data_IF_532169494437
#
_entry.id   IF_532169494437
#
_cell.length_a   1.000
_cell.length_b   1.000
_cell.length_c   1.000
_cell.angle_alpha   90.00
_cell.angle_beta   90.00
_cell.angle_gamma   90.00
#
_symmetry.space_group_name_H-M   'P 1'
#
loop_
_entity.id
_entity.type
_entity.pdbx_description
1 polymer ?
#
# COMPACT_ATOMS: atom_id res chain seq x y z
N UNK A 1 -43.58 -44.54 1.78
CA UNK A 1 -43.42 -44.95 0.67
C UNK A 1 -42.63 -44.18 -0.17
N UNK A 2 -41.45 -43.20 -0.31
CA UNK A 2 -40.71 -43.39 -1.67
C UNK A 2 -41.02 -42.38 -2.43
N UNK A 3 -40.31 -41.26 -2.79
CA UNK A 3 -40.05 -40.36 -3.54
C UNK A 3 -39.62 -38.91 -2.89
N UNK A 4 -38.45 -38.41 -3.75
CA UNK A 4 -37.58 -39.01 -5.00
C UNK A 4 -36.23 -38.15 -4.29
N UNK A 5 -35.56 -38.55 -4.53
CA UNK A 5 -33.84 -38.04 -4.07
C UNK A 5 -34.28 -36.71 -5.53
N UNK A 6 -33.74 -35.58 -4.95
CA UNK A 6 -32.71 -34.75 -5.83
C UNK A 6 -32.91 -33.04 -5.04
N UNK A 7 -31.69 -33.45 -3.60
CA UNK A 7 -31.19 -32.15 -3.44
C UNK A 7 -30.20 -32.38 -2.24
N UNK A 8 -29.30 -32.97 -2.94
CA UNK A 8 -27.91 -32.83 -2.14
C UNK A 8 -26.79 -32.77 -3.03
N UNK A 9 -26.83 -31.63 -3.89
CA UNK A 9 -25.36 -30.89 -4.40
C UNK A 9 -25.37 -29.29 -4.78
N UNK A 10 -26.12 -28.79 -3.87
CA UNK A 10 -25.88 -27.44 -4.27
C UNK A 10 -25.62 -26.66 -2.57
N UNK A 11 -24.61 -26.83 -1.64
CA UNK A 11 -24.70 -26.21 -0.87
C UNK A 11 -22.99 -26.78 -0.32
N UNK A 12 -22.16 -26.30 -1.13
CA UNK A 12 -21.23 -26.53 -0.36
C UNK A 12 -19.63 -25.71 -0.98
N UNK A 13 -19.88 -24.98 -1.13
CA UNK A 13 -18.87 -23.41 -1.80
C UNK A 13 -18.81 -22.00 -1.00
N UNK A 14 -18.80 -21.87 0.11
CA UNK A 14 -18.55 -21.25 0.76
C UNK A 14 -17.05 -20.93 0.80
N UNK A 15 -16.29 -20.92 -0.28
CA UNK A 15 -14.45 -20.98 0.06
C UNK A 15 -14.07 -19.86 1.18
N UNK A 16 -13.81 -20.59 2.42
CA UNK A 16 -13.21 -20.66 3.18
C UNK A 16 -12.00 -19.32 2.34
N UNK A 17 -11.99 -17.59 3.10
CA UNK A 17 -11.10 -17.00 2.57
C UNK A 17 -9.79 -16.99 3.06
N UNK A 18 -9.31 -18.42 1.90
CA UNK A 18 -7.54 -18.78 2.27
C UNK A 18 -6.92 -17.31 2.67
N UNK A 19 -5.98 -17.81 3.17
CA UNK A 19 -5.04 -16.92 4.00
C UNK A 19 -3.58 -17.14 2.66
N UNK A 20 -3.79 -15.53 2.14
CA UNK A 20 -2.60 -15.37 1.60
C UNK A 20 -1.50 -15.67 1.80
N UNK A 21 -0.86 -17.18 0.82
CA UNK A 21 0.44 -17.12 0.92
C UNK A 21 1.22 -16.17 0.35
N UNK A 22 1.97 -15.46 1.46
CA UNK A 22 2.88 -14.25 0.92
C UNK A 22 4.23 -14.94 0.64
N UNK A 23 4.75 -14.63 -0.28
CA UNK A 23 6.21 -14.69 -0.38
C UNK A 23 7.28 -14.16 0.39
N UNK A 24 8.50 -14.84 0.79
CA UNK A 24 9.11 -14.39 1.57
C UNK A 24 10.25 -12.62 1.29
N UNK A 25 9.94 -12.91 -0.19
CA UNK A 25 10.29 -11.40 -0.74
C UNK A 25 9.59 -11.41 -1.46
N UNK A 26 9.38 -9.92 -1.96
CA UNK A 26 8.05 -9.23 -2.67
C UNK A 26 8.61 -7.72 -3.53
N UNK A 27 8.71 -7.31 -4.50
CA UNK A 27 9.07 -6.15 -5.47
C UNK A 27 7.53 -6.01 -6.27
N UNK A 28 7.10 -4.63 -5.72
CA UNK A 28 6.30 -4.30 -6.85
C UNK A 28 6.52 -3.93 -8.10
N UNK A 29 7.30 -3.00 -8.04
CA UNK A 29 8.15 -2.68 -9.38
C UNK A 29 8.19 -4.00 -10.23
N UNK A 30 8.78 -5.20 -9.83
CA UNK A 30 9.19 -6.62 -10.35
C UNK A 30 7.75 -6.85 -10.67
N UNK A 31 6.91 -6.82 -9.67
CA UNK A 31 5.67 -7.18 -10.53
C UNK A 31 4.58 -6.99 -11.45
N UNK A 32 4.44 -5.24 -11.47
CA UNK A 32 4.16 -4.69 -12.35
C UNK A 32 5.21 -3.35 -12.92
N UNK A 33 6.26 -3.07 -12.95
CA UNK A 33 6.82 -1.99 -13.43
C UNK A 33 6.70 -2.05 -14.65
N UNK A 34 6.59 -2.95 -15.69
CA UNK A 34 6.75 -3.32 -17.27
C UNK A 34 5.44 -2.65 -17.59
N UNK A 35 4.79 -2.85 -16.40
CA UNK A 35 2.86 -2.45 -17.21
C UNK A 35 2.88 -0.99 -16.93
N UNK A 36 3.26 -0.71 -15.70
CA UNK A 36 3.37 0.46 -14.85
C UNK A 36 5.00 1.18 -14.45
N UNK A 37 5.37 1.68 -15.62
CA UNK A 37 6.86 2.18 -15.44
C UNK A 37 7.07 3.39 -14.22
N UNK A 38 5.67 4.11 -13.64
CA UNK A 38 5.78 5.36 -12.53
C UNK A 38 6.47 4.85 -11.37
N UNK A 39 6.17 3.41 -11.01
CA UNK A 39 6.76 2.62 -9.88
C UNK A 39 8.06 2.56 -9.79
N UNK A 40 8.61 2.53 -11.29
CA UNK A 40 10.14 2.92 -11.18
C UNK A 40 10.90 4.27 -10.67
N UNK A 41 9.74 5.65 -10.60
CA UNK A 41 10.12 6.67 -10.71
C UNK A 41 10.60 6.81 -9.02
N UNK A 42 12.08 7.37 -9.16
CA UNK A 42 12.75 8.17 -7.39
C UNK A 42 12.41 9.41 -8.14
N UNK A 43 12.43 10.20 -7.16
CA UNK A 43 11.98 11.59 -6.90
C UNK A 43 13.25 12.50 -6.28
N UNK A 44 13.05 13.39 -6.15
CA UNK A 44 13.85 14.16 -5.54
C UNK A 44 13.12 15.63 -5.06
N UNK A 45 13.17 15.66 -3.45
CA UNK A 45 12.33 16.89 -2.99
C UNK A 45 13.20 17.71 -2.62
N UNK A 46 14.95 17.90 -3.59
CA UNK A 46 15.88 18.89 -3.14
C UNK A 46 15.85 19.58 -1.96
N UNK A 47 16.37 20.91 -1.59
CA UNK A 47 15.81 21.76 -0.38
C UNK A 47 14.45 21.80 -0.12
N UNK A 48 13.51 21.18 0.17
CA UNK A 48 12.06 21.68 0.58
C UNK A 48 12.05 20.50 1.32
N UNK A 49 10.94 21.02 2.46
CA UNK A 49 10.56 19.57 3.74
C UNK A 49 9.26 18.81 2.96
N UNK A 50 9.28 18.77 1.82
CA UNK A 50 8.20 18.15 0.62
C UNK A 50 8.16 16.63 0.53
N UNK A 51 8.41 15.75 1.42
CA UNK A 51 8.30 14.24 1.44
C UNK A 51 6.90 13.59 1.42
N UNK A 52 6.35 14.38 2.00
CA UNK A 52 4.82 14.23 1.99
C UNK A 52 4.55 14.00 1.32
N UNK A 53 4.48 15.40 0.24
CA UNK A 53 3.95 15.69 -0.93
C UNK A 53 4.61 14.76 -2.01
N UNK A 54 5.50 14.45 -2.12
CA UNK A 54 6.44 13.58 -3.14
C UNK A 54 6.13 12.24 -2.70
N UNK A 55 6.02 11.36 -1.91
CA UNK A 55 5.48 9.76 -1.63
C UNK A 55 4.32 9.38 -1.39
N UNK A 56 3.57 10.83 -1.28
CA UNK A 56 1.82 10.59 -1.77
C UNK A 56 1.65 11.05 -3.15
N UNK A 57 1.83 11.87 -3.94
CA UNK A 57 1.92 11.50 -5.30
C UNK A 57 2.24 10.52 -5.87
N UNK A 58 3.91 9.56 -5.59
CA UNK A 58 4.74 8.46 -6.57
C UNK A 58 3.06 7.72 -6.00
N UNK A 59 2.92 7.26 -4.41
CA UNK A 59 2.11 6.36 -3.92
C UNK A 59 0.65 6.31 -4.99
N UNK A 60 0.03 7.63 -4.80
CA UNK A 60 -1.55 7.72 -6.04
C UNK A 60 -0.99 7.08 -7.36
N UNK A 61 -0.11 7.65 -7.84
CA UNK A 61 0.43 7.66 -9.35
C UNK A 61 0.66 5.75 -9.69
N UNK A 62 1.29 5.46 -8.59
CA UNK A 62 1.52 3.70 -8.49
C UNK A 62 0.18 3.03 -8.23
N UNK A 63 -0.59 3.27 -7.68
CA UNK A 63 -1.94 2.68 -7.66
C UNK A 63 -2.92 3.16 -8.35
N UNK A 64 -2.68 4.18 -9.09
CA UNK A 64 -3.80 4.89 -9.92
C UNK A 64 -3.63 3.62 -11.40
N UNK A 65 -1.76 3.79 -11.49
CA UNK A 65 -1.65 2.55 -13.08
C UNK A 65 -1.97 1.31 -12.35
N UNK A 66 -1.83 0.71 -11.89
CA UNK A 66 -2.24 -0.57 -10.74
C UNK A 66 -3.63 -0.74 -11.14
N UNK A 67 -4.58 0.17 -10.95
CA UNK A 67 -5.91 0.24 -10.76
C UNK A 67 -6.12 0.39 -12.08
N UNK A 68 -5.80 0.90 -13.16
CA UNK A 68 -5.80 1.77 -14.43
C UNK A 68 -5.64 0.94 -15.18
N UNK A 69 -4.05 0.41 -15.50
CA UNK A 69 -3.87 0.14 -16.56
C UNK A 69 -3.02 1.84 -17.42
N UNK A 70 -3.64 2.74 -16.68
CA UNK A 70 -2.68 4.54 -16.88
C UNK A 70 -1.42 4.79 -16.22
N UNK A 71 -0.73 4.73 -16.70
CA UNK A 71 0.80 4.72 -16.08
C UNK A 71 0.63 6.56 -16.33
N UNK A 72 0.31 7.01 -15.01
CA UNK A 72 0.38 8.96 -14.90
C UNK A 72 1.18 9.27 -14.12
N UNK A 73 2.05 9.70 -14.03
CA UNK A 73 2.72 10.63 -12.89
C UNK A 73 1.83 11.25 -12.29
N UNK A 74 1.70 11.37 -11.01
CA UNK A 74 0.74 12.97 -10.62
C UNK A 74 1.43 14.09 -10.00
N UNK A 75 1.45 15.43 -10.08
CA UNK A 75 1.85 16.18 -9.76
C UNK A 75 2.03 16.29 -8.46
N UNK A 76 3.44 16.93 -7.39
CA UNK A 76 3.58 16.71 -6.11
C UNK A 76 3.51 18.37 -6.14
N UNK A 77 3.72 19.03 -6.78
CA UNK A 77 3.84 20.60 -6.49
C UNK A 77 2.49 21.17 -6.78
N UNK A 78 1.21 20.58 -7.66
CA UNK A 78 -0.34 20.92 -7.62
C UNK A 78 -0.59 20.83 -5.91
N UNK A 79 -0.14 19.83 -5.31
CA UNK A 79 -0.33 20.13 -3.79
C UNK A 79 -0.09 21.00 -3.39
N UNK A 80 1.36 21.07 -3.17
CA UNK A 80 2.11 22.01 -2.95
C UNK A 80 2.01 23.86 -2.60
N UNK A 81 1.77 23.64 -3.88
CA UNK A 81 1.66 25.34 -4.66
C UNK A 81 -0.07 25.97 -4.92
N UNK A 82 -0.95 24.57 -4.94
CA UNK A 82 -1.97 25.64 -5.56
C UNK A 82 -3.12 24.50 -4.42
N UNK A 83 -3.04 23.84 -3.52
CA UNK A 83 -3.87 24.02 -2.22
C UNK A 83 -3.27 24.93 -1.20
N UNK A 84 -4.67 24.88 -1.08
CA UNK A 84 -4.80 26.12 0.60
C UNK A 84 -5.10 25.02 2.10
N UNK A 85 -4.01 25.06 2.54
CA UNK A 85 -3.88 24.58 4.44
C UNK A 85 -4.41 25.60 5.52
N UNK A 86 -4.76 27.04 4.48
CA UNK A 86 -5.10 27.84 5.57
C UNK A 86 -5.53 27.55 7.01
N UNK A 87 -6.36 26.35 7.58
CA UNK A 87 -6.51 26.24 8.80
C UNK A 87 -6.00 25.72 9.95
N UNK A 88 -4.65 25.64 9.19
CA UNK A 88 -3.29 25.26 10.54
C UNK A 88 -1.71 26.29 9.78
N UNK A 89 -2.20 27.19 10.46
CA UNK A 89 -1.10 28.54 9.86
C UNK A 89 0.43 27.99 10.26
N UNK A 90 1.00 27.03 10.80
CA UNK A 90 1.71 26.72 11.00
C UNK A 90 2.54 25.85 10.02
N UNK A 91 1.95 24.84 9.24
CA UNK A 91 1.99 24.37 7.96
C UNK A 91 2.54 25.16 6.77
N UNK A 92 3.82 25.19 6.63
CA UNK A 92 4.06 25.79 5.39
C UNK A 92 4.49 24.65 4.82
N UNK A 93 4.08 23.77 2.92
CA UNK A 93 4.80 23.27 2.72
C UNK A 93 6.11 22.81 2.55
N UNK A 94 6.98 23.57 2.39
CA UNK A 94 8.68 23.45 2.28
C UNK A 94 9.02 22.96 3.65
N UNK A 95 8.22 23.19 4.96
CA UNK A 95 8.83 23.21 6.60
C UNK A 95 8.19 21.60 6.95
N UNK A 96 7.55 21.14 5.90
CA UNK A 96 6.94 19.62 6.47
C UNK A 96 5.37 20.15 6.59
N UNK A 97 4.85 18.95 6.46
CA UNK A 97 3.58 18.97 6.62
C UNK A 97 2.40 17.57 7.05
N UNK A 98 1.93 17.38 7.82
CA UNK A 98 1.58 15.90 8.20
C UNK A 98 1.01 15.26 6.74
N UNK A 99 1.30 13.87 6.42
CA UNK A 99 0.58 12.83 5.80
C UNK A 99 -0.89 12.71 5.17
N UNK A 100 -1.75 12.84 6.36
CA UNK A 100 -2.99 12.68 6.33
C UNK A 100 -3.58 14.54 6.18
N UNK A 101 -3.29 15.28 6.11
CA UNK A 101 -3.31 16.60 5.73
C UNK A 101 -2.99 16.52 3.89
N UNK A 102 -2.27 16.21 3.76
CA UNK A 102 -1.92 15.87 2.15
C UNK A 102 -3.23 14.72 1.47
N UNK A 103 -3.26 13.82 2.29
CA UNK A 103 -4.46 12.70 1.70
C UNK A 103 -5.66 13.64 1.67
N UNK A 104 -5.93 14.02 2.97
CA UNK A 104 -7.10 14.75 3.00
C UNK A 104 -7.59 16.14 1.53
N UNK A 105 -6.12 16.76 1.31
CA UNK A 105 -6.08 17.76 0.13
C UNK A 105 -6.32 16.43 -1.47
N UNK A 106 -6.06 15.47 -1.44
CA UNK A 106 -6.15 14.86 -2.67
C UNK A 106 -7.18 14.19 -2.93
N UNK A 107 -8.51 13.67 -1.97
CA UNK A 107 -9.29 13.87 -1.63
C UNK A 107 -10.45 14.85 -2.08
N UNK A 108 -10.17 15.81 -1.39
CA UNK A 108 -10.63 17.13 -1.47
C UNK A 108 -10.74 18.31 -2.96
N UNK A 109 -9.38 17.79 -3.40
CA UNK A 109 -8.72 18.70 -4.73
C UNK A 109 -8.59 17.80 -5.83
N UNK A 110 -8.42 16.67 -5.46
CA UNK A 110 -7.95 15.78 -6.70
C UNK A 110 -6.33 16.36 -7.22
N UNK A 111 -6.35 15.75 -8.31
CA UNK A 111 -4.41 15.68 -8.39
C UNK A 111 -4.75 15.84 -10.30
N UNK A 112 -3.66 16.48 -10.25
CA UNK A 112 -3.22 16.72 -11.71
C UNK A 112 -2.06 16.35 -12.42
N UNK A 113 -1.52 15.62 -13.47
CA UNK A 113 -0.39 15.09 -13.99
C UNK A 113 1.02 16.05 -13.38
N UNK A 114 2.08 15.57 -13.44
CA UNK A 114 3.51 15.82 -13.67
C UNK A 114 3.85 16.95 -14.40
N UNK A 115 2.87 16.56 -15.81
CA UNK A 115 3.33 17.30 -16.79
C UNK A 115 2.15 18.86 -17.30
N UNK A 116 1.47 19.21 -16.29
CA UNK A 116 0.95 20.12 -15.79
C UNK A 116 1.54 21.13 -15.00
N UNK A 117 2.22 20.23 -14.16
CA UNK A 117 3.32 21.29 -12.83
C UNK A 117 4.31 20.29 -12.69
N UNK A 118 5.06 20.60 -12.75
CA UNK A 118 6.37 19.65 -13.18
C UNK A 118 7.00 20.23 -11.58
N UNK A 119 7.37 19.10 -10.95
CA UNK A 119 7.83 19.59 -8.99
C UNK A 119 9.29 20.66 -9.30
N UNK A 120 9.12 21.86 -8.48
CA UNK A 120 10.49 22.59 -8.07
C UNK A 120 10.64 23.32 -6.81
N UNK A 121 11.71 23.63 -6.18
CA UNK A 121 11.68 24.07 -5.07
C UNK A 121 12.83 24.97 -5.24
N UNK A 122 12.66 26.27 -4.58
CA UNK A 122 13.05 27.35 -4.37
C UNK A 122 13.82 27.55 -2.95
N UNK A 123 14.65 26.91 -2.21
CA UNK A 123 15.57 26.60 -1.32
C UNK A 123 14.82 26.81 -0.09
N UNK A 124 13.73 26.37 0.08
CA UNK A 124 12.76 26.09 1.43
C UNK A 124 11.59 27.07 1.52
N UNK A 125 11.78 27.91 0.07
CA UNK A 125 10.33 28.43 -0.20
C UNK A 125 9.68 27.23 -1.22
N UNK A 126 8.41 27.22 -0.90
CA UNK A 126 7.11 26.69 -1.88
C UNK A 126 6.69 27.57 -3.17
N UNK A 127 7.00 27.37 -4.20
CA UNK A 127 6.61 28.48 -5.06
C UNK A 127 5.18 28.61 -5.32
N UNK A 128 5.37 29.63 -5.91
CA UNK A 128 3.61 30.04 -5.88
C UNK A 128 3.02 29.33 -7.19
N UNK A 129 1.21 29.31 -7.05
CA UNK A 129 0.78 28.30 -7.90
C UNK A 129 0.49 29.27 -9.04
N UNK A 130 0.94 28.38 -9.87
CA UNK A 130 0.90 29.28 -11.52
C UNK A 130 -0.79 29.35 -12.05
N UNK A 131 -1.12 29.64 -12.75
CA UNK A 131 -2.67 30.43 -13.45
C UNK A 131 -2.96 28.95 -14.19
N UNK A 132 -2.28 28.47 -14.69
CA UNK A 132 -2.50 27.40 -15.80
C UNK A 132 -1.14 26.92 -15.48
N UNK A 133 -1.58 25.18 -16.26
CA UNK A 133 -0.63 24.12 -16.29
C UNK A 133 0.54 24.66 -17.26
N UNK A 134 1.72 23.89 -16.99
CA UNK A 134 3.00 24.30 -18.27
C UNK A 134 2.87 24.46 -19.87
N UNK A 135 1.71 23.76 -19.91
CA UNK A 135 0.94 24.02 -21.24
C UNK A 135 0.17 24.86 -21.86
N UNK A 136 -0.21 25.68 -20.67
CA UNK A 136 -1.32 27.01 -21.25
C UNK A 136 -2.46 26.46 -20.72
N UNK A 137 -2.90 25.03 -20.29
CA UNK A 137 -4.20 24.56 -20.26
C UNK A 137 -4.48 25.06 -18.94
N UNK A 138 -5.79 25.30 -18.02
CA UNK A 138 -6.48 25.18 -17.12
C UNK A 138 -6.45 23.96 -16.18
N UNK A 139 -6.23 24.20 -15.24
CA UNK A 139 -6.11 23.03 -14.13
C UNK A 139 -7.49 21.90 -14.28
N UNK A 140 -7.47 20.78 -14.70
CA UNK A 140 -8.20 19.73 -14.29
C UNK A 140 -8.49 18.99 -12.94
N UNK A 141 -8.61 19.39 -12.11
CA UNK A 141 -8.59 19.23 -11.22
C UNK A 141 -9.75 17.92 -10.51
N UNK A 142 -10.31 17.81 -11.39
CA UNK A 142 -11.30 16.48 -11.37
C UNK A 142 -11.20 15.23 -11.92
N UNK A 143 -10.57 15.29 -13.29
CA UNK A 143 -10.17 14.16 -13.41
C UNK A 143 -9.48 12.88 -12.91
N UNK A 144 -8.71 13.47 -11.92
CA UNK A 144 -7.53 12.20 -11.04
C UNK A 144 -7.97 12.30 -9.40
N UNK A 145 -9.43 12.11 -9.33
CA UNK A 145 -9.55 12.20 -7.44
C UNK A 145 -9.73 10.49 -6.82
N UNK A 146 -9.15 10.61 -5.46
CA UNK A 146 -9.96 9.45 -5.07
C UNK A 146 -11.00 9.54 -4.07
N UNK A 147 -11.57 8.80 -3.79
CA UNK A 147 -12.70 8.65 -3.39
C UNK A 147 -12.58 9.27 -1.11
N UNK A 148 -11.55 8.25 -1.09
CA UNK A 148 -11.04 7.65 0.36
C UNK A 148 -9.61 7.16 0.44
N UNK A 149 -8.98 7.24 1.19
CA UNK A 149 -7.53 6.73 1.41
C UNK A 149 -8.42 6.16 2.65
N UNK A 150 -7.30 4.66 2.55
CA UNK A 150 -7.37 3.61 3.91
C UNK A 150 -6.04 3.58 4.60
N UNK A 151 -5.98 3.46 6.07
CA UNK A 151 -4.95 3.88 7.08
C UNK A 151 -4.84 2.15 7.43
N UNK A 152 -3.72 1.71 7.33
CA UNK A 152 -3.47 0.45 8.33
C UNK A 152 -2.23 0.49 9.63
N UNK A 153 -3.24 0.61 10.71
CA UNK A 153 -3.30 0.57 12.27
C UNK A 153 -2.57 -0.41 12.32
N UNK A 154 -2.00 0.38 13.99
CA UNK A 154 -1.13 -0.87 14.74
C UNK A 154 -1.82 -1.27 15.81
N UNK A 155 -3.14 -0.92 15.63
CA UNK A 155 -4.30 -1.97 16.49
C UNK A 155 -4.11 -3.22 16.15
N UNK A 156 -4.01 -3.51 14.58
CA UNK A 156 -3.55 -5.16 14.04
C UNK A 156 -2.99 -5.83 15.00
N UNK A 157 -3.57 -7.29 14.96
CA UNK A 157 -2.92 -8.47 15.46
C UNK A 157 -1.80 -8.81 15.08
N UNK A 158 -1.47 -8.54 13.58
CA UNK A 158 -0.99 -8.95 12.76
C UNK A 158 -0.23 -7.24 11.72
N UNK A 159 0.32 -6.42 11.94
CA UNK A 159 0.86 -5.43 11.15
C UNK A 159 1.59 -5.47 9.88
N UNK A 160 2.67 -6.49 10.39
CA UNK A 160 3.59 -6.58 8.51
C UNK A 160 2.44 -7.65 8.25
N UNK A 161 1.94 -8.50 8.30
CA UNK A 161 0.84 -9.35 7.72
C UNK A 161 0.05 -8.12 6.68
N UNK A 162 -0.57 -7.56 7.43
CA UNK A 162 -1.36 -6.63 7.07
C UNK A 162 -1.07 -5.47 6.23
N UNK A 163 0.73 -5.16 6.11
CA UNK A 163 1.09 -3.93 5.10
C UNK A 163 1.54 -4.79 4.05
N UNK A 164 1.87 -6.43 4.23
CA UNK A 164 2.45 -7.06 3.13
C UNK A 164 1.34 -7.60 2.17
N UNK A 165 -0.15 -7.99 2.66
CA UNK A 165 -1.21 -8.11 2.49
C UNK A 165 -1.34 -6.85 1.23
N UNK A 166 -1.46 -5.67 1.61
CA UNK A 166 -2.14 -4.61 1.18
C UNK A 166 -0.96 -4.24 0.06
N UNK A 167 0.13 -4.31 0.11
CA UNK A 167 1.26 -4.29 -0.83
C UNK A 167 1.26 -5.31 -1.69
N UNK A 168 0.93 -6.33 -1.94
CA UNK A 168 1.08 -7.56 -2.79
C UNK A 168 -0.35 -7.32 -3.56
N UNK A 169 -1.32 -7.24 -2.86
CA UNK A 169 -2.59 -6.86 -3.45
C UNK A 169 -2.93 -6.16 -4.28
N UNK A 170 -2.33 -4.58 -3.61
CA UNK A 170 -2.65 -3.11 -4.09
C UNK A 170 -1.61 -2.58 -4.46
N UNK A 171 -0.45 -2.60 -4.17
CA UNK A 171 0.77 -1.73 -4.70
C UNK A 171 1.25 -0.99 -3.11
N UNK A 172 2.33 -0.43 -4.03
CA UNK A 172 2.92 0.33 -2.76
C UNK A 172 2.41 1.40 -1.78
N UNK A 173 2.62 1.25 -0.60
CA UNK A 173 2.64 2.26 0.44
C UNK A 173 3.00 3.69 0.94
N UNK A 174 1.94 4.36 1.14
CA UNK A 174 2.83 6.12 2.01
C UNK A 174 3.39 5.50 3.30
N UNK A 175 4.18 5.36 3.83
CA UNK A 175 4.49 5.64 5.38
C UNK A 175 5.63 6.81 6.15
N UNK A 176 4.85 7.14 6.93
CA UNK A 176 6.53 7.91 7.75
C UNK A 176 7.14 6.88 8.65
N UNK A 177 8.52 7.50 8.86
CA UNK A 177 9.71 6.73 9.48
C UNK A 177 10.07 8.28 10.67
N UNK A 178 10.62 8.17 11.55
CA UNK A 178 11.59 8.66 11.96
C UNK A 178 12.85 8.41 11.71
N UNK A 179 13.65 9.70 11.53
CA UNK A 179 15.04 9.62 10.80
C UNK A 179 15.84 10.54 11.75
N UNK A 180 17.32 9.70 12.15
CA UNK A 180 18.15 10.00 12.73
C UNK A 180 19.44 10.89 11.85
N UNK A 181 20.46 11.35 12.38
CA UNK A 181 21.34 11.24 11.55
C UNK A 181 22.20 10.88 10.93
N UNK A 182 22.33 9.42 11.26
CA UNK A 182 22.88 8.42 10.46
C UNK A 182 22.45 8.57 9.54
N UNK A 183 20.80 8.31 8.99
CA UNK A 183 19.96 7.78 8.20
C UNK A 183 20.36 8.67 7.00
N UNK A 184 20.75 9.64 7.33
CA UNK A 184 21.51 10.65 6.04
C UNK A 184 22.62 9.91 5.49
N UNK A 185 23.51 9.47 5.79
CA UNK A 185 24.62 8.84 5.35
C UNK A 185 24.35 6.99 5.15
N UNK A 186 23.26 6.61 4.93
CA UNK A 186 22.88 5.58 4.41
C UNK A 186 23.57 4.93 2.93
N UNK A 187 24.04 3.94 2.97
CA UNK A 187 24.13 3.61 1.48
C UNK A 187 23.65 2.08 0.95
N UNK A 188 24.22 0.86 1.91
CA UNK A 188 23.50 -0.27 2.05
C UNK A 188 23.04 -0.83 3.09
N UNK A 189 22.52 -2.19 2.73
CA UNK A 189 22.53 -2.85 3.99
C UNK A 189 20.53 -2.84 4.67
N UNK A 190 20.45 -3.52 5.49
CA UNK A 190 19.23 -3.16 6.02
C UNK A 190 19.11 -2.61 7.64
N UNK A 191 19.13 -0.97 7.23
CA UNK A 191 18.90 0.00 8.14
C UNK A 191 18.25 -0.46 9.49
N UNK A 192 18.76 0.02 10.84
CA UNK A 192 18.44 0.15 12.37
C UNK A 192 18.46 1.29 12.83
N UNK A 193 17.69 2.23 13.32
CA UNK A 193 17.47 3.65 13.50
C UNK A 193 18.98 3.30 14.63
N UNK A 194 19.66 5.10 15.00
CA UNK A 194 20.70 4.69 16.34
C UNK A 194 19.44 5.85 17.12
N UNK A 195 18.78 4.93 17.82
CA UNK A 195 17.80 4.95 18.98
C UNK A 195 18.40 5.67 19.93
N UNK A 196 19.58 6.00 20.24
CA UNK A 196 20.75 6.03 21.48
C UNK A 196 21.32 7.62 21.20
N UNK A 197 20.94 8.09 19.92
CA UNK A 197 21.60 9.31 19.72
C UNK A 197 20.51 10.30 20.69
N UNK A 198 21.38 11.00 21.19
CA UNK A 198 20.89 12.36 22.24
C UNK A 198 19.99 13.68 20.91
N UNK A 199 19.97 13.57 20.07
CA UNK A 199 19.23 14.41 19.29
C UNK A 199 18.02 13.93 18.82
N UNK A 200 16.86 14.29 18.77
CA UNK A 200 15.57 14.20 18.55
C UNK A 200 15.60 13.67 16.72
N UNK A 201 14.89 13.05 16.89
CA UNK A 201 14.47 12.49 15.47
C UNK A 201 13.41 13.41 14.55
N UNK A 202 14.02 13.62 13.50
CA UNK A 202 13.12 13.80 12.46
C UNK A 202 11.91 12.94 11.98
N UNK A 203 11.20 13.52 11.60
CA UNK A 203 9.76 13.11 10.85
C UNK A 203 10.04 12.83 9.14
N UNK A 204 9.90 11.79 8.31
CA UNK A 204 10.35 11.85 6.81
C UNK A 204 8.66 11.07 7.02
N UNK A 205 8.74 11.51 5.47
CA UNK A 205 7.56 10.48 4.66
C UNK A 205 8.51 9.84 3.16
N UNK A 206 7.90 8.49 3.28
CA UNK A 206 8.85 7.36 2.27
C UNK A 206 7.67 6.52 1.88
N UNK A 207 8.02 5.86 0.53
CA UNK A 207 6.82 5.01 0.07
C UNK A 207 7.98 3.68 0.10
N UNK A 208 7.07 2.66 0.86
CA UNK A 208 7.27 1.08 1.00
C UNK A 208 6.65 0.53 -0.70
N UNK A 209 7.76 0.20 -1.19
CA UNK A 209 7.79 -1.06 -2.37
C UNK A 209 7.55 -2.56 -2.47
N UNK A 210 8.16 -3.10 -1.49
CA UNK A 210 8.25 -4.44 -1.13
C UNK A 210 8.57 -4.65 0.12
N UNK A 211 9.54 -6.08 0.61
CA UNK A 211 10.21 -6.39 1.84
C UNK A 211 10.56 -7.71 1.27
N UNK A 212 11.79 -7.81 2.12
CA UNK A 212 12.53 -9.59 1.65
C UNK A 212 13.44 -9.38 3.21
N UNK A 213 14.18 -10.93 2.74
CA UNK A 213 15.13 -10.84 3.78
C UNK A 213 16.68 -10.89 3.15
N UNK A 214 17.14 -10.30 3.84
CA UNK A 214 19.41 -9.95 3.70
C UNK A 214 19.63 -10.97 4.91
N UNK A 215 20.85 -11.60 4.97
CA UNK A 215 21.72 -12.29 5.82
C UNK A 215 20.70 -12.69 6.77
N UNK A 216 19.21 -12.87 7.01
CA UNK A 216 18.80 -13.55 7.75
C UNK A 216 17.81 -12.22 8.42
N UNK A 217 18.06 -11.11 8.08
CA UNK A 217 17.36 -10.31 8.71
C UNK A 217 16.16 -9.30 7.80
N UNK A 218 14.69 -9.79 7.95
CA UNK A 218 13.40 -9.05 7.26
C UNK A 218 13.79 -7.96 7.10
N UNK A 219 12.98 -7.12 6.03
CA UNK A 219 13.01 -5.74 5.28
C UNK A 219 12.06 -5.25 5.20
N UNK A 220 11.52 -4.28 5.32
CA UNK A 220 10.86 -3.64 4.21
C UNK A 220 11.82 -2.80 3.36
N UNK A 221 11.28 -2.53 1.72
CA UNK A 221 12.06 -1.68 0.77
C UNK A 221 11.23 -0.83 0.40
N UNK A 222 12.32 0.01 0.40
CA UNK A 222 11.63 1.50 0.25
C UNK A 222 12.51 2.56 -0.55
N UNK A 223 11.58 3.25 -0.98
CA UNK A 223 12.37 4.06 -2.17
C UNK A 223 12.02 5.25 -1.35
N UNK A 224 13.01 6.38 -1.20
CA UNK A 224 13.14 7.67 -0.83
C UNK A 224 12.77 8.46 -2.01
N UNK A 225 13.27 9.99 -1.38
CA UNK A 225 12.69 11.02 -2.19
C UNK A 225 14.04 12.28 -2.38
N UNK A 226 15.20 11.58 -2.46
CA UNK A 226 16.34 12.06 -2.02
C UNK A 226 17.05 11.83 -3.88
N UNK A 227 16.23 11.72 -4.59
CA UNK A 227 17.37 11.37 -5.92
C UNK A 227 17.66 9.82 -5.70
N UNK A 228 18.54 9.56 -7.44
CA UNK A 228 18.79 8.13 -7.57
C UNK A 228 20.25 7.86 -6.59
N UNK A 229 21.39 8.78 -6.17
CA UNK A 229 22.52 8.98 -5.93
C UNK A 229 22.75 8.77 -4.74
N UNK A 230 20.92 8.79 -3.93
CA UNK A 230 21.44 8.36 -2.67
C UNK A 230 20.99 6.41 -1.95
N UNK A 231 21.25 6.08 -1.40
CA UNK A 231 21.23 4.66 -0.75
C UNK A 231 21.66 4.16 -2.25
N UNK A 232 20.79 2.60 -2.59
CA UNK A 232 20.73 1.86 -3.63
C UNK A 232 19.86 2.51 -4.60
N UNK A 233 20.12 3.59 -5.43
CA UNK A 233 19.32 3.84 -6.69
C UNK A 233 17.72 4.43 -6.24
N UNK A 234 18.27 5.12 -5.21
CA UNK A 234 17.29 6.14 -4.26
C UNK A 234 16.53 4.74 -3.42
N UNK A 235 16.93 3.85 -3.33
CA UNK A 235 15.72 2.80 -2.40
C UNK A 235 16.98 2.24 -1.47
N UNK A 236 15.78 2.02 -0.37
CA UNK A 236 16.67 1.45 0.86
C UNK A 236 16.00 0.20 1.51
N UNK A 237 16.45 -0.26 2.81
CA UNK A 237 15.92 -1.50 3.32
C UNK A 237 15.89 -1.31 4.76
N UNK A 238 14.84 -1.03 5.53
CA UNK A 238 14.70 -0.58 6.82
C UNK A 238 14.06 -2.02 7.14
N UNK A 239 14.75 -2.43 8.95
CA UNK A 239 14.40 -3.52 9.62
C UNK A 239 12.73 -4.09 9.72
N UNK A 240 12.15 -4.95 9.44
CA UNK A 240 10.80 -5.63 9.37
C UNK A 240 10.75 -6.17 10.61
N UNK A 241 9.52 -5.96 11.37
CA UNK A 241 8.35 -6.90 12.41
C UNK A 241 9.02 -6.64 13.80
N UNK A 242 9.61 -5.24 13.85
CA UNK A 242 10.15 -5.14 15.18
C UNK A 242 9.56 -3.14 15.29
N UNK A 243 8.86 -2.46 14.45
CA UNK A 243 8.51 -1.26 14.36
C UNK A 243 9.94 0.16 14.15
N UNK A 244 10.73 -0.71 13.83
CA UNK A 244 12.19 -0.25 13.24
C UNK A 244 11.68 1.72 13.07
N UNK A 245 12.20 2.14 13.83
CA UNK A 245 12.01 3.80 13.25
C UNK A 245 10.57 4.17 13.15
N UNK A 246 9.54 3.32 13.96
CA UNK A 246 7.96 3.86 13.86
C UNK A 246 7.43 3.62 12.66
N UNK A 247 7.98 2.13 11.99
CA UNK A 247 7.89 2.36 10.51
C UNK A 247 6.08 1.42 10.01
N UNK A 248 6.21 0.67 11.65
CA UNK A 248 4.92 -0.13 11.27
C UNK A 248 3.82 0.50 12.19
N UNK A 249 4.64 1.31 13.31
CA UNK A 249 3.62 1.82 14.17
C UNK A 249 2.60 3.04 14.06
N UNK A 250 3.52 3.82 12.77
CA UNK A 250 3.12 5.40 12.21
C UNK A 250 2.37 5.31 11.40
N UNK A 251 2.22 6.39 10.90
CA UNK A 251 0.89 6.66 9.66
C UNK A 251 1.02 6.05 8.28
N UNK A 252 0.42 4.68 8.18
CA UNK A 252 0.65 3.78 7.05
C UNK A 252 -0.86 3.68 6.38
N UNK A 253 -0.47 4.87 5.26
CA UNK A 253 -1.83 5.23 4.11
C UNK A 253 -1.73 4.95 3.08
N UNK A 254 -2.44 4.70 2.34
CA UNK A 254 -3.38 4.53 0.64
C UNK A 254 -4.20 5.15 0.41
N UNK A 255 -4.65 5.38 -0.91
CA UNK A 255 -5.57 5.97 -1.46
C UNK A 255 -6.07 4.75 -2.34
N UNK A 256 -7.64 4.47 -2.09
CA UNK A 256 -8.75 3.81 -2.72
C UNK A 256 -9.38 4.57 -3.93
N UNK A 257 -9.21 4.25 -5.09
CA UNK A 257 -9.87 4.53 -6.27
C UNK A 257 -11.12 3.78 -6.53
N UNK A 258 -11.76 3.80 -6.36
CA UNK A 258 -13.29 3.21 -6.89
C UNK A 258 -13.22 2.72 -7.86
N UNK A 259 -12.99 0.92 -7.59
CA UNK A 259 -13.11 -0.13 -8.43
C UNK A 259 -14.35 -1.00 -7.58
N UNK A 260 -15.52 -0.54 -7.75
CA UNK A 260 -16.39 -1.64 -7.40
C UNK A 260 -16.68 -2.57 -8.34
N UNK A 261 -16.17 -4.02 -7.79
CA UNK A 261 -16.17 -4.90 -8.31
C UNK A 261 -15.08 -6.01 -9.28
N UNK A 262 -14.01 -5.55 -9.70
CA UNK A 262 -13.46 -6.06 -11.07
C UNK A 262 -11.74 -6.50 -10.00
N UNK A 263 -11.31 -6.32 -9.15
CA UNK A 263 -9.94 -6.88 -8.86
C UNK A 263 -9.88 -7.67 -8.44
N UNK A 264 -11.40 -7.99 -7.23
CA UNK A 264 -11.63 -9.70 -7.10
C UNK A 264 -11.46 -10.78 -8.19
N UNK A 265 -12.53 -10.50 -9.20
CA UNK A 265 -12.45 -10.95 -10.88
C UNK A 265 -11.25 -11.06 -10.85
N UNK A 266 -10.43 -10.53 -11.14
CA UNK A 266 -8.96 -10.81 -12.26
C UNK A 266 -8.37 -12.16 -11.61
N UNK A 267 -8.07 -11.96 -9.52
CA UNK A 267 -7.42 -12.89 -9.68
C UNK A 267 -7.99 -14.58 -9.82
N UNK A 268 -8.97 -14.50 -9.65
CA UNK A 268 -9.93 -15.88 -9.85
C UNK A 268 -10.58 -16.38 -11.03
N UNK A 269 -10.14 -15.12 -12.41
CA UNK A 269 -10.15 -15.85 -13.56
C UNK A 269 -8.65 -16.61 -14.01
N UNK A 270 -7.56 -16.26 -13.37
CA UNK A 270 -6.73 -16.74 -13.78
C UNK A 270 -6.28 -18.79 -13.64
N UNK A 271 -7.25 -18.89 -13.16
CA UNK A 271 -7.08 -20.16 -12.79
C UNK A 271 -8.18 -21.34 -13.53
N UNK A 272 -8.85 -20.82 -14.32
CA UNK A 272 -10.17 -21.23 -14.81
C UNK A 272 -9.91 -21.78 -16.37
N UNK A 273 -8.46 -22.65 -16.75
CA UNK A 273 -8.26 -23.17 -18.06
C UNK A 273 -8.34 -24.86 -17.82
N UNK A 274 -9.38 -25.14 -17.81
CA UNK A 274 -9.36 -26.14 -18.41
C UNK A 274 -10.86 -26.90 -18.51
N UNK A 275 -11.53 -26.50 -19.47
CA UNK A 275 -12.38 -27.04 -20.32
C UNK A 275 -14.01 -27.78 -19.46
N UNK A 276 -15.02 -26.33 -19.18
CA UNK A 276 -16.58 -26.38 -19.77
C UNK A 276 -17.13 -24.98 -20.16
N UNK A 277 -17.86 -25.32 -21.63
CA UNK A 277 -18.16 -24.33 -22.16
C UNK A 277 -19.66 -24.35 -21.52
N UNK A 278 -20.17 -23.35 -21.04
CA UNK A 278 -21.44 -23.19 -20.39
C UNK A 278 -22.10 -21.61 -21.13
N UNK A 279 -23.21 -21.93 -21.67
CA UNK A 279 -24.20 -20.80 -22.42
C UNK A 279 -24.35 -19.75 -21.42
N UNK A 280 -24.23 -18.37 -21.30
CA UNK A 280 -24.70 -17.62 -20.72
C UNK A 280 -26.35 -16.94 -20.92
N UNK A 281 -27.33 -17.60 -19.94
CA UNK A 281 -28.39 -16.55 -20.26
C UNK A 281 -28.61 -16.12 -19.04
N UNK A 282 -28.95 -15.14 -19.06
CA UNK A 282 -29.99 -14.13 -18.02
C UNK A 282 -29.92 -14.67 -16.92
N UNK A 283 -29.41 -13.61 -15.77
CA UNK A 283 -29.72 -13.13 -14.49
C UNK A 283 -29.76 -11.81 -14.33
N UNK A 284 -30.87 -11.35 -14.12
CA UNK A 284 -31.03 -9.80 -13.49
C UNK A 284 -30.45 -9.71 -12.25
N UNK A 285 -29.42 -8.87 -12.34
CA UNK A 285 -28.56 -8.49 -11.22
C UNK A 285 -29.50 -7.55 -10.18
N UNK A 286 -30.01 -8.09 -9.45
CA UNK A 286 -30.94 -7.55 -8.30
C UNK A 286 -30.30 -6.45 -7.49
N UNK A 287 -29.94 -5.00 -8.12
CA UNK A 287 -29.76 -4.24 -7.26
C UNK A 287 -30.81 -4.05 -6.28
N UNK A 288 -30.49 -4.15 -5.48
CA UNK A 288 -30.50 -3.69 -3.83
C UNK A 288 -29.96 -4.58 -2.38
N UNK A 289 -29.31 -3.71 -1.80
CA UNK A 289 -28.59 -3.82 -0.62
C UNK A 289 -26.86 -3.84 -0.43
N UNK A 290 -26.37 -2.67 -0.38
CA UNK A 290 -25.32 -2.31 0.08
C UNK A 290 -25.79 -0.54 0.37
N UNK A 291 -26.33 -0.19 1.17
CA UNK A 291 -26.37 1.55 1.65
C UNK A 291 -25.68 1.30 2.92
N UNK A 292 -24.33 1.27 2.49
CA UNK A 292 -23.42 1.24 3.34
C UNK A 292 -23.55 2.90 4.44
N UNK A 293 -24.91 3.20 5.44
CA UNK A 293 -24.35 4.56 6.55
C UNK A 293 -23.36 3.88 7.43
N UNK A 294 -22.33 4.64 7.66
CA UNK A 294 -21.12 4.65 8.77
C UNK A 294 -21.72 4.00 9.84
N UNK A 295 -21.23 2.78 10.64
CA UNK A 295 -21.06 2.67 11.98
C UNK A 295 -20.18 2.07 11.94
N UNK A 296 -19.13 2.85 13.60
CA UNK A 296 -18.20 3.24 14.35
C UNK A 296 -17.62 1.72 14.17
N UNK A 297 -16.43 1.84 14.38
CA UNK A 297 -15.06 0.92 14.54
C UNK A 297 -15.92 -0.50 15.08
N UNK A 298 -16.36 -1.33 14.48
CA UNK A 298 -15.93 -2.88 14.71
C UNK A 298 -14.69 -3.48 14.55
N UNK A 299 -14.13 -3.75 16.00
CA UNK A 299 -12.57 -4.47 15.77
C UNK A 299 -13.01 -5.97 15.73
N UNK A 300 -12.66 -6.76 14.55
CA UNK A 300 -12.55 -7.84 14.09
C UNK A 300 -11.10 -8.69 15.16
N UNK A 301 -11.67 -8.44 15.81
CA UNK A 301 -10.77 -8.87 17.04
C UNK A 301 -10.35 -10.66 17.35
N UNK A 302 -10.97 -11.45 16.67
CA UNK A 302 -11.03 -12.88 17.25
C UNK A 302 -11.31 -14.03 16.53
N UNK A 303 -11.67 -13.93 15.19
CA UNK A 303 -11.88 -15.18 14.32
C UNK A 303 -11.05 -15.61 13.11
N UNK A 304 -10.01 -15.13 13.02
CA UNK A 304 -8.99 -14.93 11.94
C UNK A 304 -7.88 -16.16 12.57
N UNK A 305 -7.38 -15.67 13.78
CA UNK A 305 -6.55 -16.50 14.32
C UNK A 305 -6.70 -18.19 14.51
N UNK A 306 -8.19 -18.60 14.34
CA UNK A 306 -8.74 -19.75 14.68
C UNK A 306 -8.73 -20.73 13.66
N UNK A 307 -8.70 -19.65 12.27
CA UNK A 307 -9.13 -20.37 11.00
C UNK A 307 -7.72 -20.78 10.20
N UNK A 308 -6.28 -19.96 10.53
CA UNK A 308 -5.40 -20.35 10.07
C UNK A 308 -3.97 -21.28 10.84
N UNK A 309 -4.50 -21.09 12.16
CA UNK A 309 -3.99 -21.84 13.35
C UNK A 309 -4.25 -23.99 12.78
N UNK A 310 -5.65 -23.63 12.20
CA UNK A 310 -6.16 -24.54 12.11
C UNK A 310 -5.82 -25.48 11.39
N UNK A 311 -5.36 -25.11 10.01
CA UNK A 311 -4.24 -25.42 8.69
C UNK A 311 -2.95 -26.08 9.77
N UNK A 312 -2.07 -25.73 10.08
CA UNK A 312 -1.06 -26.27 10.64
C UNK A 312 -1.43 -27.44 11.60
N UNK A 313 -2.34 -27.33 12.23
CA UNK A 313 -2.34 -28.36 13.40
C UNK A 313 -3.13 -30.03 12.43
N UNK A 314 -3.68 -29.47 10.91
CA UNK A 314 -3.93 -30.38 9.86
C UNK A 314 -3.28 -31.23 9.82
N UNK A 315 -2.44 -30.52 9.46
CA UNK A 315 -0.79 -30.70 8.05
C UNK A 315 0.09 -31.79 9.16
N UNK A 316 0.05 -31.34 10.27
CA UNK A 316 0.71 -32.22 11.89
C UNK A 316 0.33 -33.82 11.96
N UNK A 317 -1.46 -33.24 11.45
CA UNK A 317 -1.91 -34.67 12.06
C UNK A 317 -2.05 -35.69 10.78
N UNK A 318 -1.42 -35.34 9.59
CA UNK A 318 -1.13 -36.36 8.36
C UNK A 318 0.06 -37.72 8.40
N UNK A 319 1.19 -36.85 9.50
CA UNK A 319 2.29 -37.99 8.89
C UNK A 319 2.00 -39.12 10.58
N UNK A 320 1.75 -40.35 10.01
CA UNK A 320 1.09 -41.47 10.91
C UNK A 320 2.79 -41.68 11.66
N UNK A 321 2.77 -41.34 12.97
CA UNK A 321 3.93 -42.64 13.43
C UNK A 321 3.17 -43.91 13.77
N UNK A 322 3.77 -45.19 12.90
CA UNK A 322 3.59 -46.00 13.28
C UNK A 322 4.76 -46.39 14.60
N UNK A 323 3.92 -46.57 15.96
CA UNK A 323 5.02 -46.95 17.15
C UNK A 323 4.90 -48.31 16.98
N UNK A 324 6.17 -49.03 16.74
CA UNK A 324 6.46 -50.34 17.08
C UNK A 324 6.25 -50.55 18.47
N UNK A 325 5.83 -51.37 18.79
CA UNK A 325 5.92 -52.28 20.31
C UNK A 325 6.67 -53.40 19.79
N UNK A 326 7.81 -53.00 21.01
CA UNK A 326 8.68 -54.10 21.03
C UNK A 326 8.75 -54.41 22.95
N UNK A 327 7.55 -55.87 22.84
CA UNK A 327 8.50 -56.46 24.42
C UNK A 327 9.28 -57.15 24.53
N UNK A 328 10.18 -56.66 25.48
CA UNK A 328 11.12 -57.64 25.85
C UNK A 328 10.59 -58.39 27.17
N UNK A 329 10.74 -59.76 26.74
CA UNK A 329 10.54 -60.60 27.85
C UNK A 329 12.56 -60.60 28.55
#
# INVERSE_FOLDING_TARGET
>A
MKHLFIALAVFATFTSSACLDLPNSFDARKKWGSSCPVLHDIKTQEHCGSCAFLSIAQVVSDRHCIATGSSIPFSAQWLMSCVDYEKEPDWVPCNGIPGNMVFDAVVEHGMVPETCLPYSSDDWVTPACPATCNDGTAFNKRTYTIKEYGIIDSASDDIVTAIQEEIFLRGPLFVAIDVYSDFNDYATGVYTCNQHSDEEPGAHAVRIVGWGVEDGIPYWLCTNTWGREWGSDGAFKIRRGVNECGIEGGFSAFPIFDRSGWALARMWAGKLVSGVSFLIAGLQFCSDVLSVKPLAAVSLRSRRKDLCESKEKSEYAGRGHRAIDLKMD
#
